data_IF_023868371051
#
_entry.id   IF_023868371051
#
_cell.length_a   1.000
_cell.length_b   1.000
_cell.length_c   1.000
_cell.angle_alpha   90.00
_cell.angle_beta   90.00
_cell.angle_gamma   90.00
#
_symmetry.space_group_name_H-M   'P 1'
#
loop_
_entity.id
_entity.type
_entity.pdbx_description
1 polymer ?
#
# COMPACT_ATOMS: atom_id res chain seq x y z
N UNK A 1 6.84 -3.20 12.89
CA UNK A 1 7.29 -2.62 12.01
C UNK A 1 6.13 -1.44 11.95
N UNK A 2 6.63 -0.13 11.92
CA UNK A 2 5.65 0.70 11.07
C UNK A 2 4.42 0.47 9.99
N UNK A 3 3.92 1.48 9.95
CA UNK A 3 2.30 0.64 9.30
C UNK A 3 2.69 2.10 8.08
N UNK A 4 2.62 1.68 6.41
CA UNK A 4 2.79 3.00 5.97
C UNK A 4 1.42 2.69 4.71
N UNK A 5 0.87 3.87 4.35
CA UNK A 5 -0.03 3.47 3.06
C UNK A 5 0.54 4.22 2.28
N UNK A 6 0.59 3.68 0.60
CA UNK A 6 1.13 3.89 -0.37
C UNK A 6 -0.07 4.30 -1.57
N UNK A 7 0.07 5.46 -2.27
CA UNK A 7 -0.87 5.73 -2.74
C UNK A 7 -0.17 5.38 -4.58
N UNK A 8 -0.88 4.52 -5.63
CA UNK A 8 -0.50 4.58 -6.51
C UNK A 8 -1.71 5.39 -7.52
N UNK A 9 -1.12 5.74 -8.59
CA UNK A 9 -2.15 5.87 -9.90
C UNK A 9 -1.50 5.15 -11.71
N UNK A 10 -2.40 3.79 -11.44
CA UNK A 10 -1.40 2.72 -12.36
C UNK A 10 -2.96 2.90 -13.65
N UNK A 11 -2.62 3.52 -14.53
CA UNK A 11 -3.48 3.83 -15.51
C UNK A 11 -3.60 2.59 -16.42
N UNK A 12 -5.34 2.31 -16.30
CA UNK A 12 -5.28 1.15 -17.28
C UNK A 12 -4.81 -0.14 -17.14
N UNK A 13 -4.34 -0.36 -16.41
CA UNK A 13 -4.10 -2.06 -16.23
C UNK A 13 -5.03 -3.02 -16.06
N UNK A 14 -4.92 -4.09 -17.32
CA UNK A 14 -5.72 -5.24 -17.32
C UNK A 14 -5.74 -5.89 -16.10
N UNK A 15 -6.58 -6.82 -15.79
CA UNK A 15 -6.75 -7.50 -15.09
C UNK A 15 -5.53 -8.58 -14.57
N UNK A 16 -5.33 -9.12 -15.95
CA UNK A 16 -3.68 -10.18 -16.16
C UNK A 16 -2.79 -9.42 -15.64
N UNK A 17 -2.66 -8.52 -16.14
CA UNK A 17 -0.96 -7.36 -15.50
C UNK A 17 -1.17 -6.89 -14.14
N UNK A 18 -1.97 -6.61 -13.83
CA UNK A 18 -2.56 -6.37 -12.12
C UNK A 18 -2.30 -7.82 -11.59
N UNK A 19 -2.74 -9.24 -12.07
CA UNK A 19 -2.94 -10.15 -11.52
C UNK A 19 -1.05 -10.67 -11.19
N UNK A 20 -0.65 -10.59 -12.73
CA UNK A 20 0.89 -10.92 -12.43
C UNK A 20 1.52 -9.78 -11.77
N UNK A 21 2.11 -8.38 -11.35
CA UNK A 21 2.33 -7.72 -10.76
C UNK A 21 1.94 -7.83 -9.47
N UNK A 22 1.06 -8.06 -9.09
CA UNK A 22 0.37 -8.08 -7.35
C UNK A 22 0.79 -9.32 -6.61
N UNK A 23 1.07 -10.54 -7.84
CA UNK A 23 1.42 -11.62 -6.97
C UNK A 23 3.18 -11.68 -6.68
N UNK A 24 3.54 -10.96 -7.80
CA UNK A 24 5.37 -10.92 -7.70
C UNK A 24 5.43 -9.47 -6.16
N UNK A 25 4.46 -8.83 -6.09
CA UNK A 25 4.83 -8.12 -4.89
C UNK A 25 4.56 -8.37 -3.36
N UNK A 26 3.15 -9.33 -3.64
CA UNK A 26 2.70 -10.50 -2.14
C UNK A 26 4.03 -11.30 -1.86
N UNK A 27 4.94 -11.56 -2.63
CA UNK A 27 6.11 -12.68 -2.63
C UNK A 27 7.26 -11.79 -2.10
N UNK A 28 7.42 -10.61 -1.64
CA UNK A 28 8.34 -9.29 -1.07
C UNK A 28 8.38 -9.44 0.15
N UNK A 29 9.73 -9.82 0.84
CA UNK A 29 10.18 -9.94 1.81
C UNK A 29 10.71 -9.40 2.85
N UNK A 30 10.83 -8.27 2.23
CA UNK A 30 11.98 -7.12 2.80
C UNK A 30 10.64 -6.51 3.53
N UNK A 31 9.29 -6.37 3.36
CA UNK A 31 8.10 -5.65 3.89
C UNK A 31 6.89 -6.63 3.81
N UNK A 32 5.80 -6.46 4.27
CA UNK A 32 4.48 -6.89 4.61
C UNK A 32 3.41 -6.26 3.94
N UNK A 33 3.33 -6.21 2.18
CA UNK A 33 2.09 -5.82 1.85
C UNK A 33 0.64 -6.26 2.76
N UNK A 34 -0.10 -5.85 3.68
CA UNK A 34 -1.37 -5.82 4.54
C UNK A 34 -2.38 -6.35 3.91
N UNK A 35 -2.66 -5.13 2.96
CA UNK A 35 -4.01 -5.10 2.39
C UNK A 35 -4.20 -4.14 1.13
N UNK A 36 -4.98 -4.03 0.35
CA UNK A 36 -5.00 -3.25 -1.10
C UNK A 36 -6.50 -2.27 -0.71
N UNK A 37 -6.49 -1.17 -1.18
CA UNK A 37 -7.96 -0.76 -2.07
C UNK A 37 -7.50 -0.19 -3.33
N UNK A 38 -8.53 -0.87 -4.20
CA UNK A 38 -8.51 -0.43 -5.37
C UNK A 38 -9.70 0.05 -6.28
N UNK A 39 -9.76 0.75 -7.51
CA UNK A 39 -10.27 1.13 -8.11
C UNK A 39 -9.74 1.20 -9.54
N UNK A 40 -10.54 0.43 -10.62
CA UNK A 40 -9.52 0.38 -12.05
C UNK A 40 -10.11 1.50 -12.87
N UNK A 41 -11.08 1.76 -12.79
CA UNK A 41 -11.61 2.68 -13.47
C UNK A 41 -11.32 4.22 -13.21
N UNK A 42 -10.87 4.46 -12.36
CA UNK A 42 -10.36 5.03 -11.69
C UNK A 42 -8.73 5.53 -11.92
N UNK A 43 -8.35 4.06 -12.07
CA UNK A 43 -6.59 4.14 -12.04
C UNK A 43 -6.18 4.47 -10.70
N UNK A 44 -7.17 4.23 -9.88
CA UNK A 44 -6.03 4.50 -8.50
C UNK A 44 -6.27 3.30 -7.46
N UNK A 45 -4.37 2.85 -6.62
CA UNK A 45 -4.65 2.06 -5.73
C UNK A 45 -3.93 2.57 -4.64
N UNK A 46 -4.67 1.77 -3.25
CA UNK A 46 -4.10 2.61 -2.03
C UNK A 46 -3.29 1.23 -1.79
N UNK A 47 -2.81 1.43 -0.88
CA UNK A 47 -1.90 0.05 -0.37
C UNK A 47 -1.56 0.05 1.26
N UNK A 48 -1.88 -0.49 2.04
CA UNK A 48 -1.51 -0.83 3.55
C UNK A 48 -0.16 -1.55 3.88
N UNK A 49 1.56 -1.22 3.88
CA UNK A 49 2.17 -1.74 3.90
C UNK A 49 3.28 -1.74 5.49
N UNK A 50 3.26 -2.68 5.85
CA UNK A 50 4.25 -3.00 7.36
C UNK A 50 5.71 -2.86 7.04
N UNK A 51 6.75 -2.11 7.22
CA UNK A 51 7.67 -1.94 6.25
C UNK A 51 9.35 -1.25 8.02
N UNK A 52 10.20 -1.82 7.84
CA UNK A 52 11.29 -0.94 8.69
C UNK A 52 11.36 0.43 8.67
N UNK A 53 11.23 0.84 6.99
CA UNK A 53 11.06 2.22 6.58
C UNK A 53 10.82 2.56 5.55
N UNK A 54 10.57 3.97 5.42
CA UNK A 54 10.00 4.26 4.31
C UNK A 54 11.25 4.12 2.88
N UNK A 55 12.66 4.33 2.64
CA UNK A 55 13.66 3.82 2.25
C UNK A 55 13.94 2.26 1.47
N UNK A 56 13.51 1.93 1.82
CA UNK A 56 12.67 0.42 1.76
C UNK A 56 11.55 -0.22 1.25
N UNK A 57 10.70 0.69 0.91
CA UNK A 57 9.37 0.50 0.52
C UNK A 57 9.67 0.81 -1.02
N UNK A 58 10.02 1.99 -1.08
CA UNK A 58 10.64 2.95 -2.35
C UNK A 58 11.84 1.84 -3.12
N UNK A 59 12.64 1.56 -2.42
CA UNK A 59 13.59 0.10 -2.91
C UNK A 59 12.34 -0.81 -3.60
N UNK A 60 11.82 -1.24 -2.94
CA UNK A 60 10.69 -2.86 -3.66
C UNK A 60 10.43 -2.08 -4.95
N UNK A 61 9.16 -0.84 -4.74
CA UNK A 61 8.35 -0.55 -5.50
C UNK A 61 9.89 0.08 -6.73
N UNK A 62 10.23 0.20 -6.78
CA UNK A 62 11.46 0.68 -7.69
C UNK A 62 12.40 -0.65 -8.16
N UNK A 63 12.47 -1.56 -7.10
CA UNK A 63 13.20 -2.98 -8.39
C UNK A 63 11.60 -3.79 -9.37
N UNK A 64 10.37 -3.49 -8.76
CA UNK A 64 9.32 -3.91 -9.44
C UNK A 64 8.61 -3.26 -10.56
N UNK A 65 9.19 -2.21 -10.32
CA UNK A 65 8.55 -0.71 -11.85
C UNK A 65 7.86 -0.63 -11.10
N UNK A 66 7.33 -0.17 -10.12
CA UNK A 66 5.97 0.24 -9.64
C UNK A 66 5.86 1.51 -9.14
N UNK A 67 5.12 2.60 -9.62
CA UNK A 67 5.21 4.38 -8.79
C UNK A 67 4.85 4.60 -8.31
N UNK A 68 4.35 5.18 -7.58
CA UNK A 68 3.78 6.00 -6.17
C UNK A 68 3.73 7.02 -6.49
N UNK A 69 2.90 7.75 -6.05
CA UNK A 69 2.33 9.15 -5.97
C UNK A 69 2.80 9.14 -4.55
N UNK A 70 2.35 8.60 -3.35
CA UNK A 70 2.90 9.37 -1.99
C UNK A 70 2.75 8.03 -0.95
N UNK A 71 4.08 7.72 -0.27
CA UNK A 71 3.84 7.02 1.02
C UNK A 71 3.90 7.69 2.19
N UNK A 72 3.19 7.71 3.18
CA UNK A 72 2.37 8.21 4.72
C UNK A 72 2.92 6.87 5.78
N UNK A 73 3.59 7.82 6.68
CA UNK A 73 3.40 6.77 7.65
C UNK A 73 2.50 6.70 8.47
N UNK A 74 1.74 5.81 8.98
CA UNK A 74 0.47 6.05 9.27
C UNK A 74 0.36 5.37 10.72
N UNK A 75 -0.66 5.72 11.40
CA UNK A 75 -1.44 4.85 12.83
C UNK A 75 -2.52 4.55 12.72
N UNK A 76 -2.74 3.25 12.84
CA UNK A 76 -4.17 2.45 12.89
C UNK A 76 -4.91 2.92 14.18
N UNK A 77 -5.82 3.14 14.07
CA UNK A 77 -7.06 3.14 15.22
C UNK A 77 -8.28 3.33 14.67
N UNK A 78 -8.86 2.61 16.02
CA UNK A 78 -10.17 2.52 15.12
C UNK A 78 -11.38 3.34 16.69
N UNK A 79 -12.59 4.01 16.02
CA UNK A 79 -13.44 4.92 16.49
C UNK A 79 -13.81 4.36 17.91
N UNK A 80 -14.10 3.04 17.68
CA UNK A 80 -13.94 2.85 19.55
C UNK A 80 -13.10 2.49 20.42
N UNK A 81 -12.20 3.04 20.17
CA UNK A 81 -10.96 3.51 21.03
C UNK A 81 -11.10 4.58 21.59
N UNK A 82 -11.58 5.66 21.07
CA UNK A 82 -11.91 7.19 21.15
C UNK A 82 -13.27 7.01 21.52
N UNK A 83 -14.30 6.50 22.24
CA UNK A 83 -15.15 6.68 23.17
C UNK A 83 -14.90 7.12 24.38
N UNK A 84 -14.30 7.41 25.21
CA UNK A 84 -14.37 8.60 26.01
C UNK A 84 -14.76 9.79 25.43
N UNK A 85 -14.62 10.44 24.52
CA UNK A 85 -15.03 11.66 23.68
C UNK A 85 -16.41 11.77 23.89
N UNK A 86 -16.97 10.55 24.17
CA UNK A 86 -18.94 10.86 24.35
C UNK A 86 -18.85 11.31 25.75
N UNK A 87 -18.57 11.52 26.59
CA UNK A 87 -19.32 12.03 27.70
C UNK A 87 -19.09 13.56 27.60
#
# INVERSE_FOLDING_TARGET
MPHYLTIHQEPQLSREEIASRWALLAEERRALWVKTWFNLSAGRRFCWWDAPNQPILEQIFTDHGVTWKEIVEVKITYPSEWRWRED
#
